data_IF_709170367678
#
_entry.id   IF_709170367678
#
_cell.length_a   1.000
_cell.length_b   1.000
_cell.length_c   1.000
_cell.angle_alpha   90.00
_cell.angle_beta   90.00
_cell.angle_gamma   90.00
#
_symmetry.space_group_name_H-M   'P 1'
#
loop_
_entity.id
_entity.type
_entity.pdbx_description
1 polymer ?
#
# COMPACT_ATOMS: atom_id res chain seq x y z
N UNK A 1 -10.04 5.40 -11.30
CA UNK A 1 -9.62 4.94 -10.14
C UNK A 1 -8.63 3.54 -10.28
N UNK A 2 -6.95 3.61 -9.86
CA UNK A 2 -6.64 2.03 -10.25
C UNK A 2 -7.10 0.59 -9.91
N UNK A 3 -7.14 0.22 -10.74
CA UNK A 3 -7.81 -1.69 -10.76
C UNK A 3 -6.67 -1.93 -9.48
N UNK A 4 -5.23 -1.78 -9.63
CA UNK A 4 -4.25 -2.57 -8.81
C UNK A 4 -4.23 -1.79 -7.46
N UNK A 5 -5.09 -0.39 -7.40
CA UNK A 5 -5.41 -0.14 -5.42
C UNK A 5 -6.59 -0.72 -5.29
N UNK A 6 -7.57 -0.84 -6.02
CA UNK A 6 -8.95 -1.80 -5.60
C UNK A 6 -8.30 -2.89 -5.55
N UNK A 7 -7.35 -3.79 -5.80
CA UNK A 7 -7.19 -5.18 -5.71
C UNK A 7 -6.30 -4.97 -4.24
N UNK A 8 -5.61 -4.28 -4.28
CA UNK A 8 -5.20 -4.19 -2.85
C UNK A 8 -5.55 -4.15 -1.67
N UNK A 9 -6.10 -2.87 -1.93
CA UNK A 9 -7.69 -2.33 -0.80
C UNK A 9 -8.22 -3.79 -0.16
N UNK A 10 -9.17 -4.63 -1.25
CA UNK A 10 -9.82 -5.49 -1.24
C UNK A 10 -9.03 -6.54 0.18
N UNK A 11 -7.70 -7.27 -0.40
CA UNK A 11 -6.95 -8.05 0.17
C UNK A 11 -6.85 -7.71 1.28
N UNK A 12 -6.28 -6.05 1.36
CA UNK A 12 -5.62 -5.76 2.79
C UNK A 12 -6.95 -5.63 4.00
N UNK A 13 -7.98 -5.15 3.45
CA UNK A 13 -9.58 -5.14 4.31
C UNK A 13 -9.47 -6.67 4.90
N UNK A 14 -9.40 -7.34 3.99
CA UNK A 14 -9.82 -8.61 3.97
C UNK A 14 -8.92 -9.21 5.26
N UNK A 15 -7.34 -9.29 4.92
CA UNK A 15 -6.26 -9.66 6.34
C UNK A 15 -7.06 -8.80 7.23
N UNK A 16 -6.75 -7.67 7.13
CA UNK A 16 -6.95 -6.68 8.61
C UNK A 16 -8.26 -7.01 9.78
N UNK A 17 -8.99 -7.58 9.13
CA UNK A 17 -10.31 -7.59 9.77
C UNK A 17 -9.67 -9.13 10.27
N UNK A 18 -9.04 -9.81 10.42
CA UNK A 18 -8.15 -10.95 11.01
C UNK A 18 -7.42 -10.98 11.51
N UNK A 19 -6.70 -9.75 11.99
CA UNK A 19 -5.81 -9.18 12.71
C UNK A 19 -6.26 -9.13 14.32
N UNK A 20 -5.49 -9.73 15.05
CA UNK A 20 -6.08 -10.28 16.67
C UNK A 20 -6.75 -8.80 17.18
N UNK A 21 -8.11 -9.36 17.76
CA UNK A 21 -8.80 -8.54 18.54
C UNK A 21 -8.13 -6.81 19.49
N UNK A 22 -6.74 -7.38 19.79
CA UNK A 22 -6.32 -6.56 20.42
C UNK A 22 -5.47 -5.36 19.83
N UNK A 23 -5.71 -5.84 18.48
CA UNK A 23 -4.89 -4.45 17.22
C UNK A 23 -5.85 -4.41 16.34
N UNK A 24 -7.02 -4.07 16.46
CA UNK A 24 -7.89 -3.74 15.32
C UNK A 24 -7.95 -2.17 15.53
N UNK A 25 -7.98 -1.58 16.78
CA UNK A 25 -7.48 -0.26 17.11
C UNK A 25 -6.20 0.02 17.13
N UNK A 26 -4.85 -0.23 17.25
CA UNK A 26 -3.73 -0.75 16.89
C UNK A 26 -3.40 -0.15 15.65
N UNK A 27 -2.42 -1.77 15.14
CA UNK A 27 -1.71 -1.49 14.24
C UNK A 27 -2.55 -1.33 13.12
N UNK A 28 -3.82 -2.33 13.14
CA UNK A 28 -4.67 -2.34 11.43
C UNK A 28 -5.37 -1.54 11.95
N UNK A 29 -5.66 -0.31 12.37
CA UNK A 29 -6.35 1.04 12.21
C UNK A 29 -5.23 2.06 11.72
N UNK A 30 -3.71 1.56 11.89
CA UNK A 30 -2.81 2.66 11.39
C UNK A 30 -2.57 2.40 10.00
N UNK A 31 -2.24 0.90 9.52
CA UNK A 31 -2.22 0.12 8.20
C UNK A 31 -3.94 0.64 7.04
N UNK A 32 -4.87 0.86 7.76
CA UNK A 32 -6.19 1.35 7.28
C UNK A 32 -5.81 2.88 6.22
N UNK A 33 -5.36 3.38 7.80
CA UNK A 33 -5.60 4.70 7.72
C UNK A 33 -4.06 5.34 6.13
N UNK A 34 -3.25 4.77 6.56
CA UNK A 34 -2.04 4.95 5.31
C UNK A 34 -2.64 4.28 3.86
N UNK A 35 -3.48 3.22 4.06
CA UNK A 35 -3.80 2.59 2.50
C UNK A 35 -5.07 3.47 1.86
N UNK A 36 -5.50 4.53 2.94
CA UNK A 36 -6.84 5.20 2.32
C UNK A 36 -6.20 6.72 1.90
N UNK A 37 -4.77 6.69 3.09
CA UNK A 37 -4.09 7.61 2.38
C UNK A 37 -3.59 7.70 0.78
N UNK A 38 -3.37 6.96 0.36
CA UNK A 38 -2.88 6.63 -0.96
C UNK A 38 -4.08 6.79 -1.84
N UNK A 39 -5.27 6.93 -1.75
CA UNK A 39 -6.36 7.57 -2.25
C UNK A 39 -6.28 8.60 -2.41
N UNK A 40 -6.11 9.02 -1.40
CA UNK A 40 -6.22 10.63 -1.26
C UNK A 40 -5.25 11.46 -1.95
N UNK A 41 -3.71 10.71 -2.20
CA UNK A 41 -2.57 11.34 -2.68
C UNK A 41 -2.97 11.01 -4.21
N UNK A 42 -3.78 9.72 -4.79
CA UNK A 42 -3.61 9.52 -5.99
C UNK A 42 -4.95 10.75 -6.30
N UNK A 43 -5.65 11.03 -5.92
CA UNK A 43 -6.37 12.14 -6.41
C UNK A 43 -5.95 13.23 -6.64
N UNK A 44 -5.26 13.94 -5.91
CA UNK A 44 -4.26 15.25 -5.58
C UNK A 44 -3.45 15.31 -6.86
N UNK A 45 -2.88 13.96 -6.86
CA UNK A 45 -2.11 14.34 -8.16
C UNK A 45 -2.55 14.15 -9.30
N UNK A 46 -3.57 14.03 -9.23
CA UNK A 46 -4.89 14.02 -10.99
C UNK A 46 -5.32 15.24 -11.01
N UNK A 47 -5.67 15.68 -9.81
CA UNK A 47 -6.22 17.20 -10.08
C UNK A 47 -5.67 18.33 -9.88
N UNK A 48 -4.35 18.20 -9.05
CA UNK A 48 -3.55 19.36 -9.11
C UNK A 48 -2.89 19.54 -10.49
N UNK A 49 -2.83 21.14 -10.60
CA UNK A 49 -1.89 21.52 -11.65
C UNK A 49 -0.30 21.33 -11.23
N UNK A 50 -0.05 21.34 -10.28
CA UNK A 50 1.36 20.93 -10.08
C UNK A 50 1.24 19.52 -8.88
N UNK A 51 1.88 18.57 -9.77
CA UNK A 51 1.81 16.99 -9.71
C UNK A 51 3.18 16.81 -8.49
N UNK A 52 4.11 17.17 -8.74
CA UNK A 52 5.05 16.69 -7.69
C UNK A 52 5.13 16.29 -6.51
N UNK A 53 4.58 17.67 -5.75
CA UNK A 53 4.38 16.95 -4.32
C UNK A 53 3.47 16.29 -3.48
N UNK A 54 2.28 15.76 -4.74
CA UNK A 54 1.13 15.15 -4.37
C UNK A 54 1.97 13.49 -4.83
N UNK A 55 2.46 13.53 -5.86
CA UNK A 55 2.96 12.24 -6.11
C UNK A 55 4.20 11.84 -5.66
N UNK A 56 4.90 13.02 -5.07
CA UNK A 56 6.04 12.49 -3.75
C UNK A 56 5.52 12.03 -2.37
N UNK A 57 3.73 12.82 -2.13
CA UNK A 57 3.70 12.33 -0.77
C UNK A 57 2.70 11.09 -0.99
N UNK A 58 2.86 10.34 -2.54
CA UNK A 58 2.00 9.07 -3.27
C UNK A 58 3.11 7.88 -2.31
N UNK A 59 4.26 8.19 -3.11
CA UNK A 59 5.64 7.66 -2.59
C UNK A 59 5.69 7.26 -1.50
N UNK A 60 5.81 8.30 -1.01
CA UNK A 60 6.20 8.48 0.85
C UNK A 60 5.04 7.33 1.66
N UNK A 61 4.01 7.53 1.08
CA UNK A 61 3.02 7.10 1.90
C UNK A 61 2.72 5.65 1.27
N UNK A 62 3.39 4.84 0.45
CA UNK A 62 3.27 3.78 -0.24
C UNK A 62 4.34 3.28 0.83
N UNK A 63 5.76 3.58 0.73
CA UNK A 63 6.84 3.25 1.42
C UNK A 63 6.30 2.95 3.35
N UNK A 64 5.61 3.96 3.53
CA UNK A 64 5.06 3.69 5.05
C UNK A 64 3.91 2.55 5.34
N UNK A 65 3.31 2.57 4.16
CA UNK A 65 2.62 1.13 4.30
C UNK A 65 3.14 -0.29 4.30
N UNK A 66 4.27 -0.30 3.33
CA UNK A 66 5.05 -1.51 2.94
C UNK A 66 5.93 -1.77 4.66
N UNK A 67 6.30 -0.52 5.30
CA UNK A 67 6.79 -0.88 6.29
C UNK A 67 5.79 -1.46 7.54
N UNK A 68 4.90 -0.95 7.29
CA UNK A 68 3.78 -1.25 8.51
C UNK A 68 3.43 -2.80 8.26
N UNK A 69 2.87 -2.93 7.40
CA UNK A 69 3.14 -4.46 6.88
C UNK A 69 4.01 -5.55 7.18
N UNK A 70 5.14 -5.16 7.12
CA UNK A 70 6.68 -5.88 7.47
C UNK A 70 6.41 -5.62 9.19
N UNK A 71 5.99 -4.64 9.61
CA UNK A 71 5.82 -5.23 11.05
C UNK A 71 4.70 -5.61 11.56
N UNK A 72 3.52 -6.02 10.87
CA UNK A 72 2.75 -6.51 11.34
C UNK A 72 2.92 -8.01 10.88
N UNK A 73 3.95 -8.89 10.07
CA UNK A 73 4.36 -9.84 9.33
C UNK A 73 4.76 -10.45 10.65
N UNK A 74 6.23 -9.18 11.31
CA UNK A 74 6.98 -9.75 12.18
C UNK A 74 6.22 -10.04 13.29
N UNK A 75 5.41 -9.46 13.70
CA UNK A 75 4.26 -10.20 14.78
C UNK A 75 3.17 -11.16 14.44
N UNK A 76 3.69 -12.01 13.44
CA UNK A 76 2.52 -12.90 12.83
C UNK A 76 1.29 -12.67 13.30
N UNK A 77 0.90 -11.35 11.94
CA UNK A 77 -0.47 -11.12 12.85
C UNK A 77 -1.47 -11.46 11.44
N UNK A 78 -0.89 -11.85 10.55
CA UNK A 78 -1.22 -12.42 9.07
C UNK A 78 -1.55 -13.97 9.28
N UNK A 79 -1.05 -14.28 10.36
CA UNK A 79 -1.05 -15.90 10.81
C UNK A 79 -2.57 -16.11 11.19
N UNK A 80 -3.74 -15.33 11.64
CA UNK A 80 -4.62 -15.18 11.82
C UNK A 80 -6.00 -15.29 10.76
N UNK A 81 -7.05 -16.49 10.72
CA UNK A 81 -7.04 -17.16 11.39
C UNK A 81 -5.98 -18.26 11.12
N UNK A 82 -5.90 -19.39 12.24
CA UNK A 82 -5.63 -20.57 11.55
C UNK A 82 -6.05 -21.53 10.91
N UNK A 83 -5.26 -22.44 9.92
CA UNK A 83 -5.98 -23.22 9.46
C UNK A 83 -6.75 -24.15 9.68
N UNK A 84 -7.78 -24.07 9.67
CA UNK A 84 -9.25 -24.94 10.30
C UNK A 84 -8.98 -26.93 10.53
N UNK A 85 -8.21 -27.33 9.23
CA UNK A 85 -7.51 -28.46 8.88
C UNK A 85 -6.19 -28.64 10.03
N UNK A 86 -5.45 -28.12 10.12
CA UNK A 86 -4.28 -27.87 11.09
C UNK A 86 -3.10 -28.02 9.36
N UNK A 87 -3.61 -28.07 8.51
CA UNK A 87 -2.48 -28.27 6.97
C UNK A 87 -1.48 -27.58 6.80
N UNK A 88 -1.13 -26.16 7.40
CA UNK A 88 -0.51 -25.12 7.60
C UNK A 88 -0.29 -24.41 9.18
N UNK A 89 0.57 -24.27 9.52
CA UNK A 89 1.01 -23.69 10.92
C UNK A 89 0.84 -22.36 10.59
N UNK A 90 0.84 -21.41 11.65
CA UNK A 90 0.31 -20.05 12.04
C UNK A 90 1.35 -18.88 10.78
N UNK A 91 2.52 -19.73 11.30
CA UNK A 91 3.93 -18.94 10.72
C UNK A 91 4.18 -19.16 9.37
N UNK A 92 3.73 -20.14 8.77
CA UNK A 92 2.98 -20.29 7.41
C UNK A 92 2.16 -19.63 6.66
N UNK A 93 1.00 -19.70 7.08
CA UNK A 93 -0.37 -19.00 7.00
C UNK A 93 0.44 -17.34 6.81
N UNK A 94 0.44 -16.83 8.00
CA UNK A 94 1.59 -15.42 7.81
C UNK A 94 2.80 -15.22 6.75
N UNK A 95 3.27 -15.89 6.69
CA UNK A 95 4.24 -16.11 5.87
C UNK A 95 3.87 -15.89 4.25
N UNK A 96 2.43 -16.60 3.46
CA UNK A 96 2.04 -16.73 2.86
C UNK A 96 1.04 -15.81 2.89
N UNK A 97 0.31 -15.07 3.08
CA UNK A 97 -0.39 -14.54 3.00
C UNK A 97 0.22 -12.61 2.89
N UNK A 98 1.54 -12.49 3.76
CA UNK A 98 2.68 -11.46 3.68
C UNK A 98 2.84 -11.35 2.14
N UNK A 99 3.15 -12.10 1.59
CA UNK A 99 3.75 -12.38 0.43
C UNK A 99 2.92 -12.15 -0.35
N UNK A 100 1.52 -12.66 -0.53
CA UNK A 100 0.06 -12.14 -1.26
C UNK A 100 0.17 -10.51 -1.18
N UNK A 101 -0.03 -9.99 0.11
CA UNK A 101 -0.13 -8.54 0.29
C UNK A 101 1.20 -7.97 -0.65
N UNK A 102 2.33 -8.28 -0.38
CA UNK A 102 3.49 -8.24 -0.64
C UNK A 102 3.75 -7.71 -2.06
N UNK A 103 3.52 -8.60 -3.12
CA UNK A 103 2.86 -8.61 -4.35
C UNK A 103 2.43 -7.29 -4.97
N UNK A 104 0.85 -7.26 -4.05
CA UNK A 104 0.23 -6.11 -4.67
C UNK A 104 0.39 -5.10 -4.58
N UNK A 105 1.29 -5.05 -3.09
CA UNK A 105 2.15 -3.51 -2.99
C UNK A 105 2.71 -2.82 -3.66
N UNK A 106 3.74 -4.02 -4.54
CA UNK A 106 5.29 -3.63 -5.81
C UNK A 106 4.47 -3.63 -6.79
N UNK A 107 3.50 -4.26 -7.44
CA UNK A 107 2.65 -4.13 -8.57
C UNK A 107 1.79 -2.35 -8.67
N UNK A 108 1.75 -1.71 -7.06
CA UNK A 108 0.66 -0.42 -7.08
C UNK A 108 2.58 0.58 -7.30
N UNK A 109 3.56 0.21 -6.31
CA UNK A 109 4.28 0.69 -6.50
C UNK A 109 4.99 1.23 -8.12
N UNK A 110 5.32 -0.06 -8.69
CA UNK A 110 5.58 0.40 -9.99
C UNK A 110 4.61 1.20 -10.65
N UNK A 111 3.44 1.33 -10.49
CA UNK A 111 2.27 1.82 -11.11
C UNK A 111 3.33 3.63 -10.91
N UNK A 112 3.30 3.69 -9.50
CA UNK A 112 3.94 4.99 -8.76
C UNK A 112 4.71 5.33 -9.07
N UNK A 113 6.04 4.37 -9.25
CA UNK A 113 7.49 4.64 -10.01
C UNK A 113 6.85 5.29 -11.66
N UNK A 114 5.97 4.57 -12.29
CA UNK A 114 6.09 5.13 -13.91
C UNK A 114 5.52 6.63 -13.84
N UNK A 115 4.19 6.72 -12.94
CA UNK A 115 3.40 7.95 -12.66
C UNK A 115 5.06 8.78 -12.65
N UNK A 116 5.55 9.09 -11.89
CA UNK A 116 6.37 10.03 -11.31
C UNK A 116 7.38 10.09 -11.86
N UNK A 117 8.05 9.19 -12.86
CA UNK A 117 8.79 9.28 -13.94
C UNK A 117 8.00 10.31 -14.92
N UNK A 118 6.97 10.06 -15.70
CA UNK A 118 6.58 10.67 -16.37
C UNK A 118 6.44 12.29 -15.86
N UNK A 119 5.60 12.58 -15.12
CA UNK A 119 5.59 13.80 -14.10
C UNK A 119 7.00 14.31 -14.03
N UNK A 120 8.02 13.89 -14.07
CA UNK A 120 9.54 14.72 -14.00
C UNK A 120 9.84 14.98 -15.34
N UNK A 121 9.29 13.98 -15.81
CA UNK A 121 9.83 14.39 -17.57
C UNK A 121 8.70 15.90 -18.05
N UNK A 122 7.69 15.61 -17.80
CA UNK A 122 6.86 16.71 -17.81
C UNK A 122 7.09 18.37 -17.34
N UNK A 123 7.56 17.91 -16.00
CA UNK A 123 8.53 19.12 -15.65
C UNK A 123 9.54 19.72 -16.13
N UNK A 124 10.70 18.67 -16.72
CA UNK A 124 11.37 19.10 -16.95
C UNK A 124 11.31 19.75 -18.22
N UNK A 125 10.11 19.12 -19.41
CA UNK A 125 9.84 19.73 -20.69
C UNK A 125 9.54 21.43 -20.30
N UNK A 126 8.59 21.37 -19.48
CA UNK A 126 8.13 22.84 -19.13
C UNK A 126 9.02 23.86 -18.82
N UNK A 127 10.27 23.67 -18.14
CA UNK A 127 11.63 24.57 -17.51
C UNK A 127 12.25 24.81 -18.39
N UNK A 128 12.31 23.64 -19.49
CA UNK A 128 13.26 24.36 -21.10
C UNK A 128 12.32 25.37 -21.73
N UNK A 129 11.14 25.24 -22.14
CA UNK A 129 9.99 25.58 -22.49
C UNK A 129 10.00 27.42 -22.23
N UNK A 130 10.16 27.50 -20.64
CA UNK A 130 9.99 29.19 -20.34
C UNK A 130 11.51 29.49 -20.08
N UNK A 131 12.61 29.36 -20.78
CA UNK A 131 14.03 29.38 -21.05
C UNK A 131 13.79 30.35 -22.52
#
# INVERSE_FOLDING_TARGET
MSRRYLALIQLLNKRLNHFPSHEQKGLALVIRQKAYSLCDFMIETQKRHHKLTPINNLDIAHEQLRMHLFVAAQQCYFGHPESKDGSKSKEQLNEDRFESLTILVDEFGKMIGGWKEKILKEESARRKESK
#
